data_IF_624848026390
#
_entry.id   IF_624848026390
#
_cell.length_a   1.000
_cell.length_b   1.000
_cell.length_c   1.000
_cell.angle_alpha   90.00
_cell.angle_beta   90.00
_cell.angle_gamma   90.00
#
_symmetry.space_group_name_H-M   'P 1'
#
loop_
_entity.id
_entity.type
_entity.pdbx_description
1 polymer ?
#
# COMPACT_ATOMS: atom_id res chain seq x y z
N UNK A 1 -9.19 -29.62 -0.44
CA UNK A 1 -10.23 -28.78 -0.85
C UNK A 1 -11.56 -28.88 0.33
N UNK A 2 -11.80 -27.56 0.29
CA UNK A 2 -13.43 -27.43 0.96
C UNK A 2 -14.50 -26.80 -0.27
N UNK A 3 -15.34 -28.05 -0.17
CA UNK A 3 -16.44 -27.80 -0.35
C UNK A 3 -16.91 -26.56 -1.56
N UNK A 4 -17.58 -27.36 -2.92
CA UNK A 4 -18.71 -27.39 -3.64
C UNK A 4 -19.40 -25.98 -3.52
N UNK A 5 -18.42 -24.80 -3.44
CA UNK A 5 -19.80 -23.58 -3.85
C UNK A 5 -19.65 -23.92 -5.47
N UNK A 6 -21.13 -24.78 -5.25
CA UNK A 6 -22.03 -24.28 -7.02
C UNK A 6 -22.57 -23.14 -7.00
N UNK A 7 -21.75 -22.12 -8.14
CA UNK A 7 -22.48 -21.45 -8.32
C UNK A 7 -23.78 -21.69 -8.97
N UNK A 8 -24.47 -20.91 -8.24
CA UNK A 8 -26.13 -21.09 -8.81
C UNK A 8 -25.73 -20.30 -10.21
N UNK A 9 -26.00 -21.06 -11.08
CA UNK A 9 -26.60 -20.73 -12.41
C UNK A 9 -27.84 -20.68 -12.59
N UNK A 10 -28.65 -19.50 -12.21
CA UNK A 10 -29.58 -18.66 -12.43
C UNK A 10 -30.34 -19.30 -13.53
N UNK A 11 -31.69 -19.84 -14.14
CA UNK A 11 -32.57 -20.06 -15.30
C UNK A 11 -32.35 -19.10 -16.00
N UNK A 12 -32.34 -18.69 -17.19
CA UNK A 12 -32.15 -17.94 -18.86
C UNK A 12 -33.55 -17.48 -18.23
N UNK A 13 -34.30 -16.29 -17.62
CA UNK A 13 -35.00 -15.28 -17.64
C UNK A 13 -35.66 -14.45 -16.42
N UNK A 14 -34.95 -14.56 -15.60
CA UNK A 14 -35.36 -13.78 -14.04
C UNK A 14 -34.32 -12.75 -13.93
N UNK A 15 -33.56 -12.76 -14.27
CA UNK A 15 -31.99 -11.53 -14.04
C UNK A 15 -32.57 -10.53 -15.28
N UNK A 16 -33.02 -9.02 -14.83
CA UNK A 16 -33.02 -8.29 -15.28
C UNK A 16 -31.84 -7.10 -16.14
N UNK A 17 -30.95 -7.68 -16.50
CA UNK A 17 -29.77 -6.49 -16.48
C UNK A 17 -30.11 -5.04 -17.06
N UNK A 18 -29.83 -3.98 -16.69
CA UNK A 18 -29.98 -2.61 -16.75
C UNK A 18 -28.77 -2.02 -17.91
N UNK A 19 -29.65 -1.06 -18.29
CA UNK A 19 -28.46 -0.35 -19.22
C UNK A 19 -26.88 0.25 -18.71
N UNK A 20 -26.17 0.06 -19.69
CA UNK A 20 -24.87 0.23 -19.05
C UNK A 20 -24.77 1.94 -18.96
N UNK A 21 -23.46 1.91 -18.00
CA UNK A 21 -23.59 3.37 -17.91
C UNK A 21 -21.87 3.73 -17.78
N UNK A 22 -21.68 4.49 -18.17
CA UNK A 22 -19.82 4.97 -18.58
C UNK A 22 -19.43 5.62 -17.10
N UNK A 23 -18.58 4.95 -16.87
CA UNK A 23 -17.71 5.64 -15.92
C UNK A 23 -16.10 5.84 -15.96
N UNK A 24 -15.63 6.79 -15.06
CA UNK A 24 -14.25 7.02 -15.23
C UNK A 24 -13.50 6.07 -14.19
N UNK A 25 -12.78 5.26 -14.58
CA UNK A 25 -11.76 4.35 -13.93
C UNK A 25 -10.55 5.08 -13.59
N UNK A 26 -9.99 5.81 -12.06
CA UNK A 26 -9.04 6.86 -11.86
C UNK A 26 -8.11 5.73 -11.21
N UNK A 27 -6.59 5.80 -12.32
CA UNK A 27 -5.55 4.60 -11.74
C UNK A 27 -4.91 5.13 -10.79
N UNK A 28 -3.58 5.02 -10.17
CA UNK A 28 -2.81 5.44 -9.19
C UNK A 28 -2.04 6.45 -9.90
N UNK A 29 -1.79 6.40 -10.94
CA UNK A 29 -0.80 7.32 -11.89
C UNK A 29 -1.49 8.25 -12.51
N UNK A 30 -2.79 8.56 -12.03
CA UNK A 30 -3.78 9.82 -12.54
C UNK A 30 -3.99 9.64 -13.64
N UNK A 31 -3.79 8.33 -14.58
CA UNK A 31 -4.29 8.09 -15.72
C UNK A 31 -5.96 7.84 -15.34
N UNK A 32 -6.76 7.91 -16.61
CA UNK A 32 -8.09 7.54 -16.68
C UNK A 32 -8.11 7.03 -17.66
N UNK A 33 -9.48 5.36 -17.64
CA UNK A 33 -9.81 5.06 -18.39
C UNK A 33 -11.19 4.66 -18.48
N UNK A 34 -11.70 4.74 -19.82
CA UNK A 34 -13.51 4.35 -19.71
C UNK A 34 -13.72 2.89 -19.43
N UNK A 35 -14.72 3.16 -18.36
CA UNK A 35 -15.06 1.58 -18.39
C UNK A 35 -16.32 1.79 -18.29
N UNK A 36 -17.69 0.71 -18.29
CA UNK A 36 -19.23 0.34 -18.42
C UNK A 36 -19.47 -0.39 -17.00
N UNK A 37 -20.82 0.11 -16.88
CA UNK A 37 -21.24 -0.42 -15.19
C UNK A 37 -22.63 -0.47 -15.34
N UNK A 38 -23.10 -1.95 -15.44
CA UNK A 38 -24.53 -1.98 -15.21
C UNK A 38 -25.22 -2.99 -13.80
N UNK A 39 -26.03 -2.28 -13.70
CA UNK A 39 -26.62 -3.26 -12.39
C UNK A 39 -27.57 -4.68 -12.80
N UNK A 40 -27.23 -5.82 -12.34
CA UNK A 40 -27.91 -7.09 -12.76
C UNK A 40 -28.96 -7.39 -11.41
N UNK A 41 -30.02 -7.40 -11.86
CA UNK A 41 -31.35 -7.06 -10.62
C UNK A 41 -31.83 -8.95 -10.97
N UNK A 42 -31.93 -9.41 -9.74
CA UNK A 42 -32.42 -10.63 -9.26
C UNK A 42 -34.37 -10.47 -9.32
N UNK A 43 -35.04 -10.10 -10.15
CA UNK A 43 -36.63 -9.79 -9.18
C UNK A 43 -36.86 -8.53 -8.92
N UNK A 44 -36.51 -8.41 -7.75
CA UNK A 44 -37.22 -6.99 -6.78
C UNK A 44 -35.35 -6.68 -5.82
N UNK A 45 -35.17 -5.48 -6.03
CA UNK A 45 -34.17 -4.61 -5.53
C UNK A 45 -33.48 -5.34 -4.23
N UNK A 46 -32.60 -6.10 -3.55
CA UNK A 46 -31.90 -6.35 -2.48
C UNK A 46 -31.46 -5.84 -1.74
N UNK A 47 -31.35 -5.97 -0.32
CA UNK A 47 -29.66 -5.20 0.39
C UNK A 47 -28.68 -5.62 -0.22
N UNK A 48 -28.27 -6.52 -0.99
CA UNK A 48 -27.25 -6.80 -1.58
C UNK A 48 -27.46 -6.91 -2.99
N UNK A 49 -26.58 -6.11 -3.84
CA UNK A 49 -26.96 -5.72 -5.27
C UNK A 49 -25.53 -6.35 -5.87
N UNK A 50 -26.12 -6.79 -7.29
CA UNK A 50 -25.36 -7.28 -8.06
C UNK A 50 -25.06 -6.34 -9.02
N UNK A 51 -23.55 -6.32 -9.98
CA UNK A 51 -22.70 -5.31 -10.92
C UNK A 51 -22.27 -6.24 -11.66
N UNK A 52 -22.36 -5.68 -13.18
CA UNK A 52 -21.21 -6.30 -13.94
C UNK A 52 -20.55 -5.05 -14.07
N UNK A 53 -19.19 -4.92 -14.54
CA UNK A 53 -18.07 -4.09 -15.14
C UNK A 53 -17.11 -4.35 -16.05
N UNK A 54 -17.18 -4.01 -17.11
CA UNK A 54 -16.32 -4.28 -18.03
C UNK A 54 -15.85 -3.18 -19.02
N UNK A 55 -14.94 -3.19 -19.66
CA UNK A 55 -13.42 -2.20 -21.02
C UNK A 55 -14.28 -1.92 -22.16
N UNK A 56 -15.57 -2.99 -22.54
CA UNK A 56 -16.56 -3.34 -23.59
C UNK A 56 -17.08 -3.69 -23.21
N UNK A 57 -18.46 -3.35 -24.27
CA UNK A 57 -19.69 -4.01 -23.53
C UNK A 57 -20.24 -4.43 -24.59
N UNK A 58 -19.51 -4.57 -25.99
CA UNK A 58 -19.99 -5.71 -26.97
C UNK A 58 -19.43 -7.07 -27.20
N UNK A 59 -17.62 -7.04 -27.13
CA UNK A 59 -17.12 -8.50 -27.06
C UNK A 59 -16.65 -8.77 -25.32
N UNK A 60 -17.19 -8.16 -24.19
CA UNK A 60 -17.02 -8.42 -22.87
C UNK A 60 -15.92 -9.15 -22.66
N UNK A 61 -14.95 -8.67 -22.94
CA UNK A 61 -13.52 -9.54 -22.42
C UNK A 61 -13.50 -10.13 -21.47
N UNK A 62 -12.69 -12.16 -21.30
CA UNK A 62 -12.86 -12.47 -19.94
C UNK A 62 -12.49 -11.93 -18.86
N UNK A 63 -10.80 -11.27 -19.29
CA UNK A 63 -9.75 -10.31 -18.59
C UNK A 63 -10.17 -9.35 -17.66
N UNK A 64 -11.28 -8.39 -18.70
CA UNK A 64 -11.57 -7.21 -18.01
C UNK A 64 -12.81 -7.11 -17.97
N UNK A 65 -13.76 -8.26 -17.61
CA UNK A 65 -14.87 -8.19 -16.82
C UNK A 65 -15.02 -9.05 -15.76
N UNK A 66 -16.05 -8.12 -14.88
CA UNK A 66 -15.90 -8.37 -13.34
C UNK A 66 -17.64 -8.53 -13.01
N UNK A 67 -17.82 -9.57 -12.40
CA UNK A 67 -19.31 -9.49 -11.51
C UNK A 67 -19.07 -9.19 -10.09
N UNK A 68 -19.31 -7.94 -9.80
CA UNK A 68 -19.35 -7.82 -8.38
C UNK A 68 -20.44 -7.78 -7.82
N UNK A 69 -20.83 -8.33 -6.74
CA UNK A 69 -22.03 -8.36 -4.74
C UNK A 69 -21.33 -7.53 -3.80
N UNK A 70 -22.52 -6.54 -3.80
CA UNK A 70 -22.02 -5.53 -2.83
C UNK A 70 -23.23 -5.53 -2.40
N UNK A 71 -22.86 -4.95 -0.65
CA UNK A 71 -23.78 -4.65 0.84
C UNK A 71 -24.16 -3.05 0.38
N UNK A 72 -23.06 -2.40 -0.16
CA UNK A 72 -23.27 -0.97 -0.37
C UNK A 72 -24.87 -0.08 -0.58
N UNK A 73 -25.24 -0.08 0.53
CA UNK A 73 -26.22 1.03 0.20
C UNK A 73 -26.77 2.29 0.17
N UNK A 74 -26.23 2.54 -1.24
CA UNK A 74 -25.85 3.79 -1.85
C UNK A 74 -27.13 3.89 -2.67
N UNK A 75 -27.63 5.32 -3.28
CA UNK A 75 -28.87 5.22 -4.37
C UNK A 75 -27.79 4.64 -5.86
N UNK A 76 -28.60 4.05 -6.65
CA UNK A 76 -27.98 3.37 -8.04
C UNK A 76 -27.51 4.23 -8.84
N UNK A 77 -27.88 5.64 -8.51
CA UNK A 77 -27.08 6.64 -9.30
C UNK A 77 -25.73 7.00 -9.12
N UNK A 78 -25.59 6.85 -7.45
CA UNK A 78 -24.22 7.05 -7.16
C UNK A 78 -23.55 5.83 -6.86
N UNK A 79 -24.12 4.41 -6.91
CA UNK A 79 -23.15 3.15 -6.92
C UNK A 79 -22.69 2.75 -8.51
N UNK A 80 -23.24 3.69 -9.80
CA UNK A 80 -22.63 3.61 -10.90
C UNK A 80 -21.59 4.79 -11.00
N UNK A 81 -21.64 5.69 -10.38
CA UNK A 81 -19.94 6.00 -10.78
C UNK A 81 -18.74 5.90 -9.72
N UNK A 82 -19.22 4.97 -8.25
CA UNK A 82 -17.90 4.72 -6.75
C UNK A 82 -17.74 3.67 -7.18
N UNK A 83 -18.71 2.48 -7.72
CA UNK A 83 -18.17 0.97 -7.53
C UNK A 83 -17.22 0.62 -8.04
N UNK A 84 -17.34 0.53 -9.49
CA UNK A 84 -16.10 0.66 -10.54
C UNK A 84 -14.58 1.03 -9.69
N UNK A 85 -14.65 1.91 -8.88
CA UNK A 85 -13.33 2.43 -8.47
C UNK A 85 -12.91 1.84 -6.83
N UNK A 86 -14.28 1.72 -6.26
CA UNK A 86 -13.74 1.14 -4.88
C UNK A 86 -13.30 -0.44 -5.31
N UNK A 87 -14.01 -1.08 -6.20
CA UNK A 87 -13.70 -2.63 -6.70
C UNK A 87 -12.48 -1.98 -7.04
N UNK A 88 -12.20 -1.22 -8.48
CA UNK A 88 -10.57 -1.25 -8.81
C UNK A 88 -9.38 -1.20 -7.73
N UNK A 89 -9.86 -0.56 -6.13
CA UNK A 89 -8.42 -0.90 -5.17
C UNK A 89 -8.45 -1.91 -5.09
N UNK A 90 -9.00 -3.16 -5.25
CA UNK A 90 -8.34 -4.64 -4.71
C UNK A 90 -7.10 -4.90 -5.32
N UNK A 91 -6.88 -4.34 -6.59
CA UNK A 91 -5.35 -4.52 -7.21
C UNK A 91 -4.19 -3.61 -5.98
N UNK A 92 -4.41 -2.78 -4.99
CA UNK A 92 -3.57 -2.34 -4.32
C UNK A 92 -3.27 -3.43 -3.21
N UNK A 93 -3.94 -4.61 -2.86
CA UNK A 93 -3.74 -5.91 -1.68
C UNK A 93 -2.55 -6.60 -2.90
N UNK A 94 -2.75 -6.12 -4.22
CA UNK A 94 -1.74 -6.97 -4.98
C UNK A 94 -0.63 -6.66 -5.07
N UNK A 95 -0.75 -5.49 -4.98
CA UNK A 95 0.98 -4.40 -5.39
C UNK A 95 1.62 -4.49 -4.19
N UNK A 96 0.43 -4.53 -2.76
CA UNK A 96 1.57 -4.89 -1.58
C UNK A 96 2.14 -6.04 -1.22
N UNK A 97 1.33 -7.34 -1.99
CA UNK A 97 2.13 -8.62 -1.51
C UNK A 97 3.25 -8.46 -2.24
N UNK A 98 3.15 -7.66 -3.74
CA UNK A 98 4.51 -8.13 -4.70
C UNK A 98 5.51 -7.18 -4.08
N UNK A 99 5.09 -6.47 -3.09
CA UNK A 99 6.18 -5.38 -2.50
C UNK A 99 6.94 -6.05 -1.49
N UNK A 100 5.81 -6.91 -0.62
CA UNK A 100 6.47 -7.46 0.72
C UNK A 100 7.29 -9.15 0.16
N UNK A 101 7.06 -9.07 -1.02
CA UNK A 101 7.76 -10.34 -1.63
C UNK A 101 9.18 -10.29 -2.14
N UNK A 102 8.75 -9.30 -3.24
CA UNK A 102 10.31 -8.62 -4.22
C UNK A 102 11.01 -7.66 -3.24
N UNK A 103 10.61 -6.97 -2.45
CA UNK A 103 11.79 -5.80 -1.59
C UNK A 103 11.63 -6.13 -0.29
N UNK A 104 11.08 -6.90 0.44
CA UNK A 104 11.00 -6.87 1.63
C UNK A 104 11.87 -8.54 2.08
N UNK A 105 12.33 -9.26 1.05
CA UNK A 105 12.47 -10.36 1.75
C UNK A 105 11.91 -11.76 2.01
N UNK A 106 10.19 -11.72 1.86
CA UNK A 106 9.60 -12.73 2.03
C UNK A 106 10.03 -14.21 1.46
N UNK A 107 10.63 -13.85 0.12
CA UNK A 107 10.85 -15.16 -0.61
C UNK A 107 12.34 -15.25 -0.62
N UNK A 108 13.13 -14.37 0.31
CA UNK A 108 14.81 -14.70 0.52
C UNK A 108 14.96 -15.78 1.78
N UNK A 109 14.41 -15.79 2.93
CA UNK A 109 14.00 -16.64 3.81
C UNK A 109 13.55 -17.74 3.54
N UNK A 110 13.53 -19.24 4.05
CA UNK A 110 12.79 -20.32 3.50
C UNK A 110 12.85 -20.54 5.16
N UNK A 111 11.63 -20.50 6.41
CA UNK A 111 11.49 -21.18 7.40
C UNK A 111 10.66 -22.24 6.85
N UNK A 112 10.52 -23.23 8.06
CA UNK A 112 9.86 -24.47 7.48
C UNK A 112 9.23 -24.79 8.38
N UNK A 113 9.09 -24.28 9.81
CA UNK A 113 8.33 -23.69 11.30
C UNK A 113 7.27 -22.96 11.00
N UNK A 114 6.08 -23.45 11.40
CA UNK A 114 4.71 -22.65 11.14
C UNK A 114 4.90 -21.40 11.64
N UNK A 115 4.84 -21.21 12.83
CA UNK A 115 5.46 -20.43 14.39
C UNK A 115 6.79 -19.29 13.39
N UNK A 116 7.51 -19.40 13.11
CA UNK A 116 8.87 -19.26 12.43
C UNK A 116 7.94 -18.35 11.21
N UNK A 117 7.52 -19.22 10.72
CA UNK A 117 7.02 -18.41 9.04
C UNK A 117 5.78 -17.23 9.63
N UNK A 118 4.87 -17.57 10.58
CA UNK A 118 4.35 -16.56 11.39
C UNK A 118 4.64 -15.02 11.62
N UNK A 119 5.94 -15.32 12.51
CA UNK A 119 6.84 -14.22 13.18
C UNK A 119 7.56 -13.73 11.97
N UNK A 120 7.70 -14.59 10.76
CA UNK A 120 8.30 -13.62 10.05
C UNK A 120 7.43 -12.96 9.20
N UNK A 121 6.60 -13.23 8.21
CA UNK A 121 5.57 -12.49 8.23
C UNK A 121 4.76 -11.33 8.77
N UNK A 122 4.79 -11.27 10.17
CA UNK A 122 4.30 -10.47 11.05
C UNK A 122 5.68 -9.20 11.26
N UNK A 123 7.10 -9.68 10.95
CA UNK A 123 7.95 -8.78 11.41
C UNK A 123 8.16 -7.80 9.35
N UNK A 124 7.59 -8.89 8.12
CA UNK A 124 7.22 -7.65 7.28
C UNK A 124 6.30 -6.89 7.08
N UNK A 125 5.63 -7.48 7.80
CA UNK A 125 4.08 -6.29 7.80
C UNK A 125 4.46 -5.57 8.15
N UNK A 126 4.81 -4.82 9.61
CA UNK A 126 5.50 -4.38 10.39
C UNK A 126 6.47 -3.57 9.35
N UNK A 127 7.46 -3.59 9.18
CA UNK A 127 8.21 -2.65 7.69
C UNK A 127 7.47 -2.36 6.69
N UNK A 128 6.61 -2.98 6.13
CA UNK A 128 5.16 -3.02 5.27
C UNK A 128 4.99 -1.37 5.77
N UNK A 129 4.21 -1.64 6.76
CA UNK A 129 3.26 -0.53 7.12
C UNK A 129 4.35 0.98 7.80
N UNK A 130 5.14 0.58 8.31
CA UNK A 130 6.54 1.37 8.55
C UNK A 130 6.85 2.10 7.48
N UNK A 131 7.33 1.36 6.10
CA UNK A 131 7.50 2.22 5.15
C UNK A 131 6.35 3.06 4.37
N UNK A 132 5.22 2.35 4.30
CA UNK A 132 3.83 3.14 3.66
C UNK A 132 2.78 4.76 4.94
N UNK A 133 3.63 4.23 5.91
CA UNK A 133 3.18 5.67 6.85
C UNK A 133 4.06 6.89 6.56
N UNK A 134 5.07 6.72 5.80
CA UNK A 134 6.58 7.50 5.74
C UNK A 134 5.70 7.77 4.30
N UNK A 135 5.01 7.74 3.26
CA UNK A 135 5.25 8.14 2.17
C UNK A 135 4.03 9.05 2.10
N UNK A 136 4.70 10.36 0.93
CA UNK A 136 3.85 11.47 1.50
C UNK A 136 2.43 11.46 1.67
N UNK A 137 1.42 10.34 0.58
CA UNK A 137 -0.11 10.36 0.91
C UNK A 137 -0.33 10.89 2.51
N UNK A 138 0.12 9.22 3.05
CA UNK A 138 -0.15 9.37 4.24
C UNK A 138 0.50 10.43 5.49
N UNK A 139 1.56 11.31 4.64
CA UNK A 139 1.76 12.29 5.79
C UNK A 139 0.83 13.87 5.74
N UNK A 140 0.48 13.32 4.56
CA UNK A 140 -0.32 14.92 3.91
C UNK A 140 -1.56 14.17 4.50
N UNK A 141 -1.75 13.02 4.76
CA UNK A 141 -2.98 12.85 5.41
C UNK A 141 -2.76 13.05 7.23
N UNK A 142 -1.86 12.57 7.64
CA UNK A 142 -1.45 13.48 8.88
C UNK A 142 -1.55 14.55 9.21
N UNK A 143 -0.70 14.86 8.48
CA UNK A 143 -0.40 16.90 8.62
C UNK A 143 -1.84 17.80 8.67
N UNK A 144 -2.50 17.07 7.74
CA UNK A 144 -4.52 17.89 7.46
C UNK A 144 -4.82 17.26 8.54
N UNK A 145 -5.20 16.51 9.83
CA UNK A 145 -5.00 16.16 11.11
C UNK A 145 -4.70 16.62 11.64
N UNK A 146 -3.48 17.25 11.90
CA UNK A 146 -3.11 17.93 12.65
C UNK A 146 -3.32 19.46 13.07
N UNK A 147 -3.27 19.81 11.77
CA UNK A 147 -3.82 21.53 11.26
C UNK A 147 -5.01 21.93 12.08
N UNK A 148 -5.78 20.87 12.69
CA UNK A 148 -7.21 20.86 13.38
C UNK A 148 -6.43 21.19 15.05
N UNK A 149 -5.64 21.78 15.31
CA UNK A 149 -5.45 21.14 17.18
C UNK A 149 -3.71 21.57 17.16
N UNK A 150 -2.72 22.20 16.66
CA UNK A 150 -1.88 22.48 17.25
C UNK A 150 -1.11 23.95 16.28
N UNK A 151 -1.59 25.18 16.23
CA UNK A 151 -1.13 26.74 15.84
C UNK A 151 -0.47 27.08 17.16
N UNK A 152 0.72 26.35 17.49
CA UNK A 152 1.65 27.14 17.89
C UNK A 152 2.98 25.94 18.38
N UNK A 153 3.66 26.00 17.90
CA UNK A 153 4.89 25.27 17.24
C UNK A 153 5.71 25.70 16.07
N UNK A 154 6.68 26.75 16.37
CA UNK A 154 7.63 27.05 15.12
C UNK A 154 8.25 25.92 14.67
N UNK A 155 8.60 25.48 13.31
CA UNK A 155 9.34 24.41 12.82
C UNK A 155 10.90 24.49 13.40
N UNK A 156 11.22 23.79 14.07
CA UNK A 156 12.88 23.08 14.74
C UNK A 156 13.60 22.82 13.52
N UNK A 157 14.30 24.32 12.89
CA UNK A 157 15.26 23.83 11.88
C UNK A 157 16.96 23.44 11.79
N UNK A 158 16.43 22.03 12.07
CA UNK A 158 17.45 21.27 11.99
C UNK A 158 18.38 21.37 10.54
N UNK A 159 19.63 22.11 10.91
CA UNK A 159 20.37 22.91 9.72
C UNK A 159 20.77 21.39 8.79
N UNK A 160 20.49 20.19 8.59
CA UNK A 160 20.60 19.11 8.08
C UNK A 160 20.23 18.56 7.05
N UNK A 161 20.50 19.13 5.87
CA UNK A 161 19.77 18.78 4.72
C UNK A 161 19.95 17.34 3.88
N UNK A 162 19.14 15.94 4.96
CA UNK A 162 19.56 15.00 4.97
C UNK A 162 19.25 14.12 3.71
N UNK A 163 18.37 15.04 2.94
CA UNK A 163 17.58 14.77 1.71
C UNK A 163 18.74 15.41 0.15
N UNK A 164 19.90 15.64 0.65
CA UNK A 164 21.10 16.20 0.33
C UNK A 164 22.21 14.86 -0.55
N UNK A 165 21.90 13.96 0.22
CA UNK A 165 22.49 12.34 -0.17
C UNK A 165 22.22 12.30 -1.39
N UNK A 166 23.18 11.74 -2.26
CA UNK A 166 23.46 11.36 -4.19
C UNK A 166 22.56 10.29 -4.43
N UNK A 167 22.32 9.43 -3.07
CA UNK A 167 21.18 8.68 -3.44
C UNK A 167 19.66 8.76 -2.44
N UNK A 168 19.67 9.72 -2.72
CA UNK A 168 18.22 10.44 -1.66
C UNK A 168 17.28 10.29 -3.06
N UNK A 169 16.33 9.47 -2.73
CA UNK A 169 15.01 10.02 -3.66
C UNK A 169 13.78 10.47 -3.77
N UNK A 170 13.80 11.62 -4.53
CA UNK A 170 12.82 12.34 -4.27
C UNK A 170 11.62 12.34 -4.87
N UNK A 171 11.51 11.53 -5.79
CA UNK A 171 10.04 10.49 -6.02
C UNK A 171 9.13 10.19 -5.09
N UNK A 172 7.89 10.19 -5.52
CA UNK A 172 6.80 10.03 -4.81
C UNK A 172 6.36 8.85 -5.54
N UNK A 173 6.87 7.52 -4.14
CA UNK A 173 6.20 6.02 -4.54
C UNK A 173 6.75 5.50 -3.05
N UNK A 174 6.64 4.28 -2.80
CA UNK A 174 6.89 3.54 -1.87
C UNK A 174 8.13 2.73 -1.88
N UNK A 175 8.39 2.33 -3.09
CA UNK A 175 10.27 2.04 -3.26
C UNK A 175 11.08 3.11 -3.02
N UNK A 176 10.53 4.15 -3.45
CA UNK A 176 11.74 5.83 -3.02
C UNK A 176 11.94 5.59 -1.87
N UNK A 177 10.69 5.62 -0.95
CA UNK A 177 10.75 5.53 0.38
C UNK A 177 11.41 4.55 1.50
N UNK A 178 11.19 3.56 0.74
CA UNK A 178 11.42 2.08 0.78
C UNK A 178 13.62 2.43 1.06
N UNK A 179 13.75 2.99 -0.33
CA UNK A 179 15.39 3.39 -0.59
C UNK A 179 15.89 3.96 0.57
N UNK A 180 15.07 5.66 0.64
CA UNK A 180 15.56 6.25 1.62
C UNK A 180 15.22 5.84 3.35
N UNK A 181 14.37 5.47 3.40
CA UNK A 181 14.93 4.23 4.83
C UNK A 181 15.73 3.03 4.95
N UNK A 182 16.32 2.84 4.12
CA UNK A 182 17.26 1.83 3.45
C UNK A 182 19.09 3.00 3.81
N UNK A 183 18.55 3.83 3.65
CA UNK A 183 19.83 4.21 3.53
C UNK A 183 19.89 5.13 5.32
N UNK A 184 18.69 5.52 5.70
CA UNK A 184 18.84 5.47 7.31
C UNK A 184 19.06 4.51 8.36
N UNK A 185 19.23 3.44 7.64
CA UNK A 185 19.23 2.33 8.68
C UNK A 185 20.76 1.91 8.40
N UNK A 186 21.51 2.59 7.15
CA UNK A 186 22.78 1.62 6.80
C UNK A 186 24.09 1.89 7.33
N UNK A 187 24.34 3.04 7.99
CA UNK A 187 25.14 3.12 9.04
C UNK A 187 24.81 1.99 9.99
N UNK A 188 23.61 2.09 10.95
CA UNK A 188 23.45 0.65 11.63
C UNK A 188 23.73 -0.30 11.50
N UNK A 189 23.72 -0.82 10.10
CA UNK A 189 24.03 -2.15 9.82
C UNK A 189 25.32 -2.10 9.67
N UNK A 190 26.04 -1.00 9.26
CA UNK A 190 27.61 -1.49 9.09
C UNK A 190 28.38 -1.31 10.46
N UNK A 191 28.06 -1.00 11.55
CA UNK A 191 28.30 -0.49 12.88
C UNK A 191 28.10 -2.03 13.79
N UNK A 192 26.90 -2.83 12.88
CA UNK A 192 27.04 -4.35 13.42
C UNK A 192 27.75 -5.31 12.99
N UNK A 193 28.28 -4.96 11.34
CA UNK A 193 28.88 -5.78 10.65
C UNK A 193 30.29 -5.59 11.19
N UNK A 194 30.50 -4.53 11.46
CA UNK A 194 32.22 -4.63 11.44
C UNK A 194 32.16 -4.29 13.25
N UNK A 195 31.38 -4.35 13.96
CA UNK A 195 31.83 -5.00 15.50
C UNK A 195 32.53 -6.12 15.67
N UNK A 196 31.86 -7.60 15.70
CA UNK A 196 33.03 -8.26 16.16
C UNK A 196 34.11 -8.39 15.52
N UNK A 197 34.66 -7.29 14.50
CA UNK A 197 36.08 -6.50 14.04
C UNK A 197 36.36 -5.88 14.96
N UNK A 198 35.83 -5.22 15.54
CA UNK A 198 36.42 -4.09 16.49
C UNK A 198 36.82 -4.57 17.95
N UNK A 199 36.50 -5.83 18.55
CA UNK A 199 36.61 -7.26 19.39
C UNK A 199 37.93 -7.69 19.08
N UNK A 200 38.45 -7.71 18.07
CA UNK A 200 39.91 -8.13 17.50
C UNK A 200 40.71 -7.24 17.70
N UNK A 201 40.12 -5.72 16.76
CA UNK A 201 41.20 -4.81 16.60
C UNK A 201 40.61 -3.53 17.20
N UNK A 202 41.03 -2.96 18.26
CA UNK A 202 39.97 -2.22 19.12
C UNK A 202 40.56 -0.81 18.49
N UNK A 203 39.59 0.20 17.92
CA UNK A 203 39.83 1.07 17.68
C UNK A 203 38.69 2.15 18.40
N UNK A 204 38.68 2.69 18.75
CA UNK A 204 37.99 3.86 20.03
C UNK A 204 37.71 4.76 19.05
N UNK A 205 38.29 5.21 18.07
CA UNK A 205 37.68 6.40 16.81
C UNK A 205 36.98 6.26 15.67
N UNK A 206 36.98 4.77 15.35
CA UNK A 206 35.92 4.08 14.65
C UNK A 206 34.59 4.06 15.07
N UNK A 207 34.55 3.52 16.40
CA UNK A 207 33.43 3.21 16.77
C UNK A 207 32.74 4.65 17.23
N UNK A 208 33.34 5.63 17.61
CA UNK A 208 32.87 6.84 18.36
C UNK A 208 32.42 7.55 16.64
N UNK A 209 33.11 7.25 15.46
CA UNK A 209 32.73 8.12 14.39
C UNK A 209 31.58 7.23 13.70
N UNK A 210 31.18 6.39 13.82
CA UNK A 210 30.31 5.78 13.57
C UNK A 210 28.82 6.37 14.47
N UNK A 211 29.34 6.01 16.02
CA UNK A 211 27.68 6.60 16.41
C UNK A 211 27.65 7.95 16.23
N UNK A 212 28.54 8.79 15.98
CA UNK A 212 28.33 10.34 15.86
C UNK A 212 27.67 10.23 14.51
N UNK A 213 27.91 9.64 13.59
CA UNK A 213 27.05 9.46 12.40
C UNK A 213 25.60 9.37 12.74
N UNK A 214 25.08 7.87 13.64
CA UNK A 214 24.22 7.49 13.68
C UNK A 214 23.59 8.44 14.20
N UNK A 215 23.77 9.22 15.60
CA UNK A 215 23.32 10.48 15.96
C UNK A 215 22.86 11.52 14.92
N UNK A 216 24.03 12.05 14.49
CA UNK A 216 23.17 12.69 13.00
C UNK A 216 22.01 12.29 12.35
N UNK A 217 22.30 11.19 12.13
CA UNK A 217 21.02 10.61 11.20
C UNK A 217 19.37 10.57 11.84
N UNK A 218 19.32 10.24 13.24
CA UNK A 218 18.80 10.06 14.21
C UNK A 218 17.74 11.55 14.65
N UNK A 219 18.58 12.18 14.44
CA UNK A 219 18.44 14.30 14.60
C UNK A 219 17.69 14.26 13.37
N UNK A 220 17.75 13.63 12.18
CA UNK A 220 16.65 14.10 10.76
C UNK A 220 15.12 14.37 11.33
N UNK A 221 14.58 15.15 10.83
CA UNK A 221 12.78 15.34 11.45
C UNK A 221 12.20 14.70 10.95
N UNK A 222 11.74 13.66 11.67
CA UNK A 222 11.00 12.66 11.90
C UNK A 222 10.10 12.49 10.07
N UNK A 223 10.45 11.35 9.21
CA UNK A 223 9.98 10.30 9.20
C UNK A 223 9.11 9.88 10.41
N UNK A 224 7.56 9.70 10.46
CA UNK A 224 6.81 10.30 12.14
C UNK A 224 7.26 8.77 12.66
N UNK A 225 7.95 8.87 13.32
CA UNK A 225 8.16 7.21 14.02
C UNK A 225 7.89 8.02 15.81
N UNK A 226 7.64 9.18 16.44
CA UNK A 226 7.38 9.38 17.46
C UNK A 226 5.76 9.04 17.77
N UNK A 227 5.56 7.46 18.09
CA UNK A 227 4.71 7.29 19.09
C UNK A 227 5.19 8.23 20.61
#
# INVERSE_FOLDING_TARGET
MPSNQKVRANPKGLASRRKWYKFERIFSNQKSETRYIREIVFGKRSYRTYWEITTDTETMPENSTSFVMTNLQKTRSKMKKILGNLYGLRTWVEYGFRQCKQELGWTDYRFTNFAEINKWWEIIFCAYLMISLNTQVFLSLNSSSLTKTEASQEPFQTNIDGTSHPQWNHQIGWKNVLNNVRLLIQPSILLWLIFPWLEIFPNSSLLLGLHNLIDRINQFPTLPLSG
#
